data_IF_217577312697
#
_entry.id   IF_217577312697
#
_cell.length_a   1.000
_cell.length_b   1.000
_cell.length_c   1.000
_cell.angle_alpha   90.00
_cell.angle_beta   90.00
_cell.angle_gamma   90.00
#
_symmetry.space_group_name_H-M   'P 1'
#
loop_
_entity.id
_entity.type
_entity.pdbx_description
1 polymer ?
#
# COMPACT_ATOMS: atom_id res chain seq x y z
N UNK A 1 26.09 -11.67 -6.06
CA UNK A 1 24.88 -12.22 -5.64
C UNK A 1 25.07 -13.48 -4.64
N UNK A 2 24.76 -13.26 -3.08
CA UNK A 2 25.18 -13.89 -2.04
C UNK A 2 24.13 -15.23 -1.71
N UNK A 3 24.68 -15.97 -2.59
CA UNK A 3 24.22 -17.56 -2.51
C UNK A 3 23.41 -17.67 -1.68
N UNK A 4 23.73 -17.67 -0.25
CA UNK A 4 23.54 -18.16 0.73
C UNK A 4 21.91 -17.81 1.16
N UNK A 5 21.17 -16.13 0.83
CA UNK A 5 20.20 -15.82 1.19
C UNK A 5 18.81 -16.10 0.22
N UNK A 6 18.96 -16.60 -0.74
CA UNK A 6 18.00 -17.19 -1.85
C UNK A 6 17.89 -18.33 -1.44
N UNK A 7 18.63 -19.18 -0.65
CA UNK A 7 18.76 -21.22 -0.39
C UNK A 7 17.75 -20.82 0.38
N UNK A 8 17.04 -20.12 0.94
CA UNK A 8 15.88 -19.96 1.96
C UNK A 8 14.26 -20.00 1.64
N UNK A 9 14.46 -19.40 0.11
CA UNK A 9 13.30 -18.55 -0.28
C UNK A 9 12.53 -19.51 -1.85
N UNK A 10 11.89 -19.57 -1.64
CA UNK A 10 10.63 -20.22 -3.06
C UNK A 10 11.66 -19.62 -4.54
N UNK A 11 11.30 -20.20 -5.39
CA UNK A 11 11.71 -19.81 -6.82
C UNK A 11 10.91 -18.36 -7.12
N UNK A 12 9.61 -18.98 -6.69
CA UNK A 12 8.47 -17.54 -7.12
C UNK A 12 8.70 -16.27 -6.28
N UNK A 13 9.68 -16.26 -5.11
CA UNK A 13 9.85 -14.95 -4.59
C UNK A 13 11.28 -14.15 -4.77
N UNK A 14 12.17 -14.67 -5.81
CA UNK A 14 13.28 -14.35 -6.34
C UNK A 14 12.89 -12.74 -7.34
N UNK A 15 12.00 -12.74 -8.02
CA UNK A 15 11.35 -11.44 -8.77
C UNK A 15 10.94 -10.77 -7.67
N UNK A 16 10.64 -10.47 -6.63
CA UNK A 16 10.51 -10.14 -5.56
C UNK A 16 11.66 -9.28 -4.90
N UNK A 17 12.14 -10.34 -4.62
CA UNK A 17 13.42 -10.48 -3.26
C UNK A 17 14.67 -9.26 -4.33
N UNK A 18 14.53 -9.52 -5.91
CA UNK A 18 15.96 -8.78 -6.79
C UNK A 18 15.58 -7.05 -6.85
N UNK A 19 14.08 -7.01 -6.43
CA UNK A 19 13.53 -5.44 -6.21
C UNK A 19 13.87 -4.89 -5.15
N UNK A 20 14.16 -5.68 -3.77
CA UNK A 20 14.25 -5.54 -2.87
C UNK A 20 15.57 -4.97 -2.62
N UNK A 21 16.58 -6.07 -3.39
CA UNK A 21 17.88 -6.12 -3.12
C UNK A 21 18.06 -4.45 -3.94
N UNK A 22 17.42 -4.04 -4.82
CA UNK A 22 17.54 -3.09 -5.64
C UNK A 22 17.33 -1.99 -4.84
N UNK A 23 16.28 -1.98 -3.84
CA UNK A 23 15.95 -0.64 -2.92
C UNK A 23 16.73 -0.45 -2.00
N UNK A 24 17.31 -1.42 -0.81
CA UNK A 24 18.39 -1.65 -0.15
C UNK A 24 19.64 -1.03 -1.01
N UNK A 25 19.92 -1.42 -2.01
CA UNK A 25 21.17 -0.60 -3.06
C UNK A 25 20.87 1.08 -2.81
N UNK A 26 19.35 1.28 -3.08
CA UNK A 26 19.44 3.11 -3.43
C UNK A 26 19.62 3.36 -1.93
N UNK A 27 19.33 3.06 -1.09
CA UNK A 27 19.14 3.80 0.05
C UNK A 27 20.89 3.28 0.70
N UNK A 28 21.87 2.43 0.40
CA UNK A 28 23.53 2.66 0.37
C UNK A 28 23.78 3.81 -0.31
N UNK A 29 23.52 3.47 -1.53
CA UNK A 29 23.92 4.81 -2.41
C UNK A 29 23.50 6.20 -2.33
N UNK A 30 22.56 6.59 -1.74
CA UNK A 30 22.08 7.57 -1.75
C UNK A 30 22.08 8.17 -0.20
N UNK A 31 22.51 6.99 0.62
CA UNK A 31 22.09 7.48 2.25
C UNK A 31 20.79 7.88 2.79
N UNK A 32 19.74 7.82 2.43
CA UNK A 32 18.38 8.27 2.50
C UNK A 32 17.38 7.55 1.86
N UNK A 33 16.38 7.52 3.16
CA UNK A 33 15.32 6.92 3.35
C UNK A 33 14.75 6.07 1.85
N UNK A 34 13.96 5.68 1.54
CA UNK A 34 13.56 4.11 0.30
C UNK A 34 11.63 4.06 0.97
N UNK A 35 11.12 4.41 0.23
CA UNK A 35 9.25 4.13 0.40
C UNK A 35 9.26 3.23 -0.36
N UNK A 36 8.74 2.02 -0.58
CA UNK A 36 8.30 0.86 -1.22
C UNK A 36 6.78 1.31 -1.96
N UNK A 37 6.72 0.70 -3.28
CA UNK A 37 5.13 1.08 -3.29
C UNK A 37 4.43 0.31 -2.47
N UNK A 38 2.82 -0.18 -2.42
CA UNK A 38 2.26 -1.22 -1.78
C UNK A 38 2.50 -2.28 -2.08
N UNK A 39 2.83 -3.10 -1.07
CA UNK A 39 3.30 -4.33 -1.36
C UNK A 39 2.42 -5.53 -0.20
N UNK A 40 2.14 -6.77 -0.45
CA UNK A 40 1.40 -8.15 0.40
C UNK A 40 2.34 -8.01 1.49
N UNK A 41 1.42 -9.26 2.53
CA UNK A 41 2.07 -9.27 3.37
C UNK A 41 2.85 -10.90 3.68
N UNK A 42 2.84 -11.43 2.92
CA UNK A 42 4.55 -12.12 2.05
C UNK A 42 5.51 -11.16 1.41
N UNK A 43 5.16 -10.11 1.50
CA UNK A 43 5.95 -9.33 0.34
C UNK A 43 7.21 -8.45 1.86
N UNK A 44 5.81 -8.17 2.51
CA UNK A 44 6.34 -7.21 3.43
C UNK A 44 7.15 -8.49 4.66
N UNK A 45 7.23 -9.41 4.91
CA UNK A 45 8.08 -10.57 5.58
C UNK A 45 9.18 -10.55 4.77
N UNK A 46 9.62 -11.21 3.70
CA UNK A 46 10.47 -11.23 2.49
C UNK A 46 11.55 -10.26 2.80
N UNK A 47 11.14 -8.54 2.63
CA UNK A 47 11.62 -7.34 2.57
C UNK A 47 12.43 -7.12 3.97
N UNK A 48 11.71 -7.31 4.86
CA UNK A 48 12.28 -7.23 6.56
C UNK A 48 13.57 -8.31 7.05
N UNK A 49 12.95 -9.44 6.47
CA UNK A 49 14.30 -10.33 6.43
C UNK A 49 15.76 -10.02 5.49
N UNK A 50 15.21 -9.46 4.26
CA UNK A 50 16.62 -9.09 3.51
C UNK A 50 16.87 -7.92 4.27
N UNK A 51 16.49 -6.81 4.81
CA UNK A 51 16.92 -5.49 5.50
C UNK A 51 17.27 -5.86 6.50
N UNK A 52 17.08 -6.95 7.79
CA UNK A 52 17.74 -7.37 8.29
C UNK A 52 19.41 -7.87 8.41
N UNK A 53 19.35 -9.13 7.43
CA UNK A 53 20.24 -9.21 6.32
C UNK A 53 21.45 -8.40 5.94
N UNK A 54 20.99 -7.11 5.61
CA UNK A 54 21.82 -5.81 4.94
C UNK A 54 22.27 -5.00 6.23
N UNK A 55 21.90 -5.53 7.18
CA UNK A 55 21.66 -4.61 8.23
C UNK A 55 21.35 -2.91 8.05
N UNK A 56 20.35 -3.15 7.61
CA UNK A 56 19.59 -1.84 7.07
C UNK A 56 18.16 -1.95 8.04
N UNK A 57 18.31 -0.54 8.64
CA UNK A 57 16.54 -0.37 9.59
C UNK A 57 15.14 -0.24 8.69
N UNK A 58 14.25 -0.76 8.84
CA UNK A 58 13.38 -1.06 8.24
C UNK A 58 11.88 -0.84 9.16
N UNK A 59 11.18 -0.34 8.60
CA UNK A 59 9.30 0.24 9.41
C UNK A 59 8.48 -0.39 8.10
N UNK A 60 7.53 -0.93 9.07
CA UNK A 60 6.38 -0.95 7.80
C UNK A 60 4.76 -0.21 8.41
N UNK A 61 4.04 0.57 7.35
CA UNK A 61 3.13 1.53 8.05
C UNK A 61 2.11 0.36 8.52
N UNK A 62 1.81 -0.74 8.20
CA UNK A 62 1.54 -1.92 9.24
C UNK A 62 1.40 -1.73 10.81
N UNK A 63 2.71 -1.16 11.09
CA UNK A 63 3.14 -1.17 12.28
C UNK A 63 2.17 0.06 13.05
N UNK A 64 1.97 1.27 12.39
CA UNK A 64 1.10 2.45 12.52
C UNK A 64 -0.10 2.43 12.57
N UNK A 65 -0.69 1.39 11.45
CA UNK A 65 -1.93 1.24 10.78
C UNK A 65 -2.48 0.17 10.48
N UNK A 66 -3.24 -0.58 10.82
CA UNK A 66 -2.94 -2.45 10.66
C UNK A 66 -3.89 -2.19 9.25
N UNK A 67 -3.14 -2.99 8.40
CA UNK A 67 -3.71 -3.16 7.05
C UNK A 67 -3.21 -4.72 6.31
N UNK A 68 -3.34 -5.17 5.15
CA UNK A 68 -2.88 -6.24 4.38
C UNK A 68 -1.99 -5.26 3.65
N UNK A 69 -2.29 -4.46 3.16
CA UNK A 69 -0.91 -3.95 1.63
C UNK A 69 -0.67 -2.79 2.54
N UNK A 70 0.71 -2.95 2.68
CA UNK A 70 1.46 -1.57 3.34
C UNK A 70 2.56 -1.34 2.83
N UNK A 71 3.38 -0.34 3.07
CA UNK A 71 4.40 0.58 2.52
C UNK A 71 5.40 0.55 3.36
N UNK A 72 6.37 0.32 2.82
CA UNK A 72 7.78 -0.13 4.12
C UNK A 72 9.07 1.25 3.41
N UNK A 73 9.27 1.56 4.58
CA UNK A 73 10.07 2.43 4.57
C UNK A 73 11.61 1.53 5.26
N UNK A 74 13.00 1.55 4.21
CA UNK A 74 13.98 1.48 4.22
C UNK A 74 15.14 2.50 4.44
N UNK A 75 15.72 2.59 5.35
CA UNK A 75 16.84 4.18 5.91
C UNK A 75 17.59 3.81 6.96
N UNK A 76 18.14 4.32 6.92
CA UNK A 76 19.71 4.57 7.63
C UNK A 76 19.47 4.88 8.87
N UNK A 77 20.50 4.59 9.82
CA UNK A 77 20.20 4.85 11.51
C UNK A 77 19.95 6.29 12.31
N UNK A 78 19.71 7.16 11.36
CA UNK A 78 19.97 8.73 11.59
C UNK A 78 18.37 9.19 11.52
N UNK A 79 17.59 8.16 10.76
CA UNK A 79 16.08 8.42 10.48
C UNK A 79 15.01 8.35 11.15
N UNK A 80 14.34 8.72 11.75
CA UNK A 80 12.91 8.22 12.76
C UNK A 80 11.44 8.53 11.59
N UNK A 81 11.06 7.39 11.47
CA UNK A 81 10.13 7.30 10.80
C UNK A 81 9.24 7.54 11.42
N UNK A 82 7.61 8.27 10.92
CA UNK A 82 6.63 9.01 11.48
C UNK A 82 5.61 8.72 10.61
N UNK A 83 4.50 8.40 10.84
CA UNK A 83 3.36 7.71 10.03
C UNK A 83 3.03 8.90 8.65
N UNK A 84 3.43 10.12 8.87
CA UNK A 84 3.37 10.85 7.32
C UNK A 84 4.42 10.38 6.26
N UNK A 85 5.54 9.63 6.53
CA UNK A 85 6.75 9.62 5.76
C UNK A 85 5.73 8.12 5.00
N UNK A 86 4.89 7.22 5.36
CA UNK A 86 4.56 6.34 4.61
C UNK A 86 3.48 7.19 3.34
N UNK A 87 3.45 8.50 3.51
CA UNK A 87 2.52 8.83 1.87
C UNK A 87 1.80 8.15 1.83
N UNK A 88 0.61 8.04 2.72
CA UNK A 88 -0.73 7.13 2.49
C UNK A 88 -1.99 8.03 2.84
N UNK A 89 -2.95 8.37 1.71
CA UNK A 89 -3.47 9.36 2.59
C UNK A 89 -4.89 8.07 2.43
N UNK A 90 -5.95 8.05 3.30
CA UNK A 90 -7.01 6.76 3.55
C UNK A 90 -8.44 7.84 2.61
N UNK A 91 -9.14 7.51 1.49
CA UNK A 91 -10.13 8.03 0.81
C UNK A 91 -11.48 7.40 1.02
N UNK A 92 -12.47 8.41 1.76
CA UNK A 92 -13.83 7.73 2.02
C UNK A 92 -14.03 7.76 0.26
N UNK A 93 -14.90 6.80 -0.12
CA UNK A 93 -15.65 7.06 -0.90
C UNK A 93 -17.11 6.93 -0.71
N UNK A 94 -17.78 8.69 -1.40
CA UNK A 94 -18.95 8.95 -0.88
C UNK A 94 -20.20 8.39 -1.65
N UNK A 95 -20.90 7.86 -1.48
CA UNK A 95 -22.10 7.64 -2.68
C UNK A 95 -23.32 7.81 -2.13
N UNK A 96 -24.61 7.65 -3.04
CA UNK A 96 -25.83 7.54 -2.30
C UNK A 96 -26.10 5.32 -1.94
N UNK A 97 -26.05 5.18 -0.81
CA UNK A 97 -26.38 4.24 -0.58
C UNK A 97 -27.87 3.45 0.04
N UNK A 98 -28.83 3.91 -1.00
CA UNK A 98 -30.12 3.85 -0.99
C UNK A 98 -30.48 3.18 -1.46
N UNK A 99 -29.87 2.61 -2.68
CA UNK A 99 -30.56 1.57 -3.44
C UNK A 99 -29.71 0.38 -4.12
N UNK A 100 -28.45 0.55 -3.96
CA UNK A 100 -26.95 -0.59 -3.70
C UNK A 100 -25.90 -0.16 -3.17
N UNK A 101 -25.35 -1.15 -2.91
CA UNK A 101 -23.74 -1.49 -1.69
C UNK A 101 -23.16 -1.25 -2.75
N UNK A 102 -21.56 -0.84 -2.30
CA UNK A 102 -20.78 -1.13 -3.04
C UNK A 102 -20.03 -2.12 -2.47
N UNK A 103 -19.35 -3.14 -3.36
CA UNK A 103 -18.84 -4.19 -2.67
C UNK A 103 -16.94 -3.74 -3.26
N UNK A 104 -16.12 -4.46 -2.38
CA UNK A 104 -15.15 -4.66 -2.63
C UNK A 104 -14.14 -4.98 -3.53
N UNK A 105 -15.46 -6.13 -4.33
CA UNK A 105 -14.63 -6.50 -5.58
C UNK A 105 -15.32 -5.44 -6.94
N UNK A 106 -16.26 -4.75 -7.22
CA UNK A 106 -16.92 -3.51 -7.40
C UNK A 106 -15.96 -1.95 -7.44
N UNK A 107 -15.39 -1.72 -6.48
CA UNK A 107 -14.52 -0.92 -6.07
C UNK A 107 -13.11 -1.40 -6.96
N UNK A 108 -12.52 -2.69 -6.83
CA UNK A 108 -11.45 -3.19 -7.09
C UNK A 108 -11.33 -2.90 -8.59
N UNK A 109 -12.42 -3.89 -9.27
CA UNK A 109 -12.60 -3.89 -10.45
C UNK A 109 -12.44 -2.61 -11.66
N UNK A 110 -13.35 -1.43 -10.50
CA UNK A 110 -13.23 -0.06 -11.19
C UNK A 110 -11.73 0.34 -11.10
N UNK A 111 -11.07 0.08 -10.54
CA UNK A 111 -9.94 0.78 -10.41
C UNK A 111 -8.95 0.42 -10.88
N UNK A 112 -8.51 -1.11 -10.59
CA UNK A 112 -7.93 -1.72 -12.21
C UNK A 112 -8.02 -1.63 -13.64
N UNK A 113 -9.37 -2.17 -13.43
CA UNK A 113 -9.77 -1.92 -15.05
C UNK A 113 -10.31 -1.12 -15.65
N UNK A 114 -11.04 -0.13 -15.14
CA UNK A 114 -11.34 0.67 -16.01
C UNK A 114 -10.41 2.26 -15.75
N UNK A 115 -9.63 1.87 -14.68
CA UNK A 115 -8.96 3.31 -14.54
C UNK A 115 -7.38 3.15 -14.86
N UNK A 116 -7.33 1.76 -15.02
CA UNK A 116 -5.91 1.38 -15.21
C UNK A 116 -4.87 1.48 -14.03
N UNK A 117 -5.27 1.48 -12.99
CA UNK A 117 -4.33 1.85 -11.92
C UNK A 117 -3.63 0.80 -11.61
N UNK A 118 -2.37 0.73 -11.40
CA UNK A 118 -1.87 -0.92 -11.20
C UNK A 118 -1.43 -0.95 -9.28
N UNK A 119 -1.80 -2.21 -9.08
CA UNK A 119 -2.37 -2.95 -7.42
C UNK A 119 -1.16 -2.02 -5.97
N UNK A 120 -0.31 -1.90 -7.35
CA UNK A 120 1.18 -1.06 -6.22
C UNK A 120 1.22 0.25 -5.61
N UNK A 121 -0.49 1.25 -6.42
CA UNK A 121 -0.49 2.07 -6.20
C UNK A 121 -1.42 2.55 -4.73
N UNK A 122 -2.17 1.48 -4.68
CA UNK A 122 -3.43 1.51 -3.11
C UNK A 122 -3.42 0.35 -2.31
N UNK A 123 -3.42 0.12 -1.55
CA UNK A 123 -3.65 -0.65 -0.31
C UNK A 123 -4.83 -1.32 0.02
N UNK A 124 -5.41 -1.39 1.22
CA UNK A 124 -6.52 -1.57 1.55
C UNK A 124 -8.01 -1.06 0.88
N UNK A 125 -9.06 -2.05 0.06
CA UNK A 125 -10.50 -1.29 0.19
C UNK A 125 -10.57 -2.03 1.18
N UNK A 126 -11.24 -1.50 1.96
CA UNK A 126 -12.17 -1.23 3.06
C UNK A 126 -13.34 -0.95 2.52
N UNK A 127 -14.42 -1.86 3.30
CA UNK A 127 -16.16 -1.99 2.75
C UNK A 127 -17.18 -2.45 4.04
N UNK A 128 -17.70 -1.83 4.81
CA UNK A 128 -18.78 -2.24 5.11
C UNK A 128 -20.19 -1.98 5.11
N UNK A 129 -21.21 -1.84 5.83
CA UNK A 129 -23.05 -2.34 5.18
C UNK A 129 -22.94 -0.20 4.66
N UNK A 130 -22.74 0.42 5.17
CA UNK A 130 -22.95 1.95 4.57
C UNK A 130 -21.36 2.46 3.99
N UNK A 131 -20.20 2.20 4.23
CA UNK A 131 -19.35 2.75 4.18
C UNK A 131 -18.29 2.70 2.99
N UNK A 132 -17.50 2.98 2.59
CA UNK A 132 -16.45 2.55 1.80
C UNK A 132 -15.05 3.39 1.83
N UNK A 133 -13.94 2.77 2.08
CA UNK A 133 -12.61 3.56 1.51
C UNK A 133 -11.62 2.73 1.01
N UNK A 134 -10.79 3.87 0.26
CA UNK A 134 -9.50 3.23 0.17
C UNK A 134 -8.19 3.84 0.52
N UNK A 135 -7.44 2.79 0.80
CA UNK A 135 -5.92 3.53 0.91
C UNK A 135 -5.25 3.59 -0.02
N UNK A 136 -4.44 4.98 -0.61
CA UNK A 136 -3.67 5.01 -1.45
C UNK A 136 -2.66 5.53 -1.04
N UNK A 137 -1.96 5.90 -2.33
CA UNK A 137 -0.19 6.43 -1.92
C UNK A 137 -0.89 7.88 -2.37
N UNK A 138 -0.35 8.89 -1.77
CA UNK A 138 -1.08 10.19 -1.55
C UNK A 138 -0.67 11.13 -2.52
N UNK A 139 1.10 10.60 -3.37
CA UNK A 139 1.18 11.30 -4.16
C UNK A 139 0.28 10.64 -5.80
N UNK A 140 -0.11 10.10 -5.38
CA UNK A 140 -1.75 9.41 -6.88
C UNK A 140 -3.06 10.57 -6.70
N UNK A 141 -3.07 10.96 -5.01
CA UNK A 141 -4.63 11.64 -4.86
C UNK A 141 -5.12 12.72 -6.22
N UNK A 142 -4.67 13.04 -6.97
CA UNK A 142 -5.43 13.45 -7.98
C UNK A 142 -5.99 12.50 -9.06
N UNK A 143 -4.88 11.70 -8.89
CA UNK A 143 -5.35 10.29 -10.19
C UNK A 143 -6.54 10.09 -9.67
N UNK A 144 -6.87 9.66 -8.31
CA UNK A 144 -8.16 8.56 -7.93
C UNK A 144 -9.19 9.83 -7.40
N UNK A 145 -9.04 11.08 -6.98
CA UNK A 145 -10.47 11.46 -7.34
C UNK A 145 -10.78 12.24 -8.27
N UNK A 146 -10.11 12.69 -9.17
CA UNK A 146 -9.91 12.59 -10.82
C UNK A 146 -11.09 11.41 -11.98
N UNK A 147 -10.36 10.78 -11.56
CA UNK A 147 -10.72 9.35 -12.49
C UNK A 147 -11.40 8.68 -11.52
N UNK A 148 -12.35 7.89 -10.36
CA UNK A 148 -12.63 7.45 -9.55
C UNK A 148 -14.14 8.51 -9.05
N UNK A 149 -14.87 8.64 -10.32
CA UNK A 149 -16.20 9.57 -10.07
C UNK A 149 -17.39 8.26 -10.10
N UNK A 150 -17.15 7.37 -11.01
CA UNK A 150 -18.51 6.46 -10.53
C UNK A 150 -17.66 5.00 -10.46
N UNK A 151 -18.24 4.09 -9.76
CA UNK A 151 -18.20 2.68 -9.64
C UNK A 151 -19.59 1.73 -10.08
N UNK A 152 -19.08 0.92 -11.35
CA UNK A 152 -20.19 1.08 -11.71
C UNK A 152 -21.25 1.94 -12.84
N UNK A 153 -22.30 2.10 -12.18
CA UNK A 153 -23.52 2.78 -12.47
C UNK A 153 -23.48 3.88 -11.14
N UNK A 154 -23.34 4.14 -10.18
CA UNK A 154 -22.97 4.79 -8.93
C UNK A 154 -22.44 5.73 -8.91
N UNK A 155 -22.35 6.84 -8.71
CA UNK A 155 -21.96 7.85 -9.07
C UNK A 155 -20.93 8.12 -7.50
N UNK A 156 -19.70 8.47 -7.69
CA UNK A 156 -19.42 8.75 -6.20
C UNK A 156 -18.48 9.61 -6.39
N UNK A 157 -17.85 10.35 -5.40
CA UNK A 157 -16.63 11.04 -4.76
C UNK A 157 -15.74 10.58 -4.01
N UNK A 158 -14.52 10.97 -3.73
CA UNK A 158 -13.26 11.14 -2.60
C UNK A 158 -13.17 11.60 -1.99
N UNK A 159 -13.43 11.77 -0.69
CA UNK A 159 -12.81 12.65 0.24
C UNK A 159 -11.82 12.23 1.20
N UNK A 160 -10.97 12.89 2.06
CA UNK A 160 -9.89 12.63 2.20
C UNK A 160 -10.53 12.54 4.08
N UNK A 161 -10.49 11.34 4.33
CA UNK A 161 -10.60 11.43 6.26
C UNK A 161 -9.00 10.93 7.20
N UNK A 162 -9.17 11.16 8.24
CA UNK A 162 -8.06 11.18 8.97
C UNK A 162 -8.06 9.23 9.34
N UNK A 163 -7.08 8.81 9.64
CA UNK A 163 -6.75 7.01 9.87
C UNK A 163 -8.03 6.95 11.46
N UNK A 164 -7.95 7.88 12.18
CA UNK A 164 -8.97 7.70 13.28
C UNK A 164 -10.38 7.59 12.80
N UNK A 165 -10.51 7.88 11.52
CA UNK A 165 -11.96 7.01 10.63
C UNK A 165 -11.86 6.04 9.79
N UNK A 166 -10.67 5.17 10.04
CA UNK A 166 -11.18 4.05 9.33
C UNK A 166 -11.34 3.05 9.76
N UNK A 167 -12.49 2.42 8.75
CA UNK A 167 -13.37 1.84 8.85
C UNK A 167 -12.54 0.17 9.35
N UNK A 168 -12.91 -0.78 9.69
CA UNK A 168 -12.51 -2.10 10.06
C UNK A 168 -13.26 -3.12 8.43
N UNK A 169 -12.03 -3.97 8.24
CA UNK A 169 -12.93 -4.84 6.95
C UNK A 169 -14.00 -5.65 7.82
N UNK A 170 -14.97 -4.96 7.10
CA UNK A 170 -15.81 -6.60 7.54
C UNK A 170 -15.33 -8.06 6.61
N UNK A 171 -15.43 -8.97 7.83
CA UNK A 171 -14.96 -10.55 6.77
C UNK A 171 -16.14 -11.09 5.78
#
# INVERSE_FOLDING_TARGET
MNKGIYQHFSIEDRPFLDKGMEWIKKVEDSYAPFLTPFINPHQEKLLKILAKTYGLACSSSGEFVSSEYVRVLLYPDYFQPEFSDFEISLQEIVYSNKFEHLTHAKILGTVINQLGIERKLFGDILVDEERAQIMINQQFLLLFQDGLKKIGRIPVSLEERPFTEKIDKLE
#
